data_IF_186893624381
#
_entry.id   IF_186893624381
#
_cell.length_a   1.000
_cell.length_b   1.000
_cell.length_c   1.000
_cell.angle_alpha   90.00
_cell.angle_beta   90.00
_cell.angle_gamma   90.00
#
_symmetry.space_group_name_H-M   'P 1'
#
loop_
_entity.id
_entity.type
_entity.pdbx_description
1 polymer ?
#
# COMPACT_ATOMS: atom_id res chain seq x y z
N UNK A 1 -14.84 40.54 -11.11
CA UNK A 1 -14.18 39.70 -12.10
C UNK A 1 -13.33 38.59 -11.78
N UNK A 2 -13.60 37.15 -11.83
CA UNK A 2 -12.87 36.44 -11.71
C UNK A 2 -13.35 35.41 -10.38
N UNK A 3 -13.87 34.28 -10.72
CA UNK A 3 -14.11 33.19 -9.63
C UNK A 3 -12.99 32.02 -9.96
N UNK A 4 -12.28 31.21 -9.08
CA UNK A 4 -11.31 30.66 -8.90
C UNK A 4 -12.20 29.00 -8.86
N UNK A 5 -12.77 28.99 -10.13
CA UNK A 5 -13.23 27.35 -10.00
C UNK A 5 -11.75 26.59 -9.59
N UNK A 6 -12.08 25.71 -8.00
CA UNK A 6 -11.24 24.76 -7.94
C UNK A 6 -11.93 23.23 -8.72
N UNK A 7 -10.59 22.90 -9.58
CA UNK A 7 -10.68 21.77 -10.59
C UNK A 7 -10.39 20.40 -10.36
N UNK A 8 -11.40 20.02 -9.39
CA UNK A 8 -11.61 18.45 -9.00
C UNK A 8 -11.02 17.84 -9.90
N UNK A 9 -10.37 17.77 -9.93
CA UNK A 9 -9.62 15.98 -10.87
C UNK A 9 -10.15 14.73 -10.28
N UNK A 10 -11.50 14.76 -10.86
CA UNK A 10 -11.52 13.35 -10.82
C UNK A 10 -11.08 12.51 -11.72
N UNK A 11 -9.91 11.97 -11.21
CA UNK A 11 -8.93 10.97 -11.69
C UNK A 11 -10.10 10.24 -11.66
N UNK A 12 -10.21 9.09 -12.68
CA UNK A 12 -10.91 8.21 -12.55
C UNK A 12 -10.63 7.05 -11.68
N UNK A 13 -11.51 6.93 -10.21
CA UNK A 13 -10.94 6.06 -9.27
C UNK A 13 -11.09 4.87 -10.21
N UNK A 14 -10.04 4.02 -10.07
CA UNK A 14 -9.72 2.77 -10.67
C UNK A 14 -10.56 2.38 -9.74
N UNK A 15 -11.39 1.37 -10.04
CA UNK A 15 -12.10 0.25 -9.40
C UNK A 15 -11.66 -0.18 -8.44
N UNK A 16 -10.45 -1.09 -8.92
CA UNK A 16 -9.22 -2.21 -8.11
C UNK A 16 -8.31 -1.25 -7.72
N UNK A 17 -8.00 -1.03 -6.32
CA UNK A 17 -6.67 -0.88 -5.75
C UNK A 17 -5.35 -1.76 -5.38
N UNK A 18 -4.51 -1.68 -5.52
CA UNK A 18 -3.36 -2.44 -4.89
C UNK A 18 -2.39 -1.53 -3.94
N UNK A 19 -2.58 -2.19 -2.43
CA UNK A 19 -1.90 -1.81 -1.28
C UNK A 19 -0.47 -2.57 -1.18
N UNK A 20 0.62 -2.63 -0.82
CA UNK A 20 1.69 -3.38 0.06
C UNK A 20 1.68 -2.96 1.28
N UNK A 21 1.92 -3.85 2.15
CA UNK A 21 2.22 -4.02 3.40
C UNK A 21 4.03 -5.08 3.35
N UNK A 22 4.64 -3.83 4.25
CA UNK A 22 5.74 -4.26 4.41
C UNK A 22 5.51 -4.97 5.73
N UNK A 23 5.77 -6.13 6.28
CA UNK A 23 5.84 -6.75 7.61
C UNK A 23 7.08 -6.01 8.28
N UNK A 24 7.13 -5.34 9.70
CA UNK A 24 8.30 -5.45 10.07
C UNK A 24 9.02 -6.21 10.66
N UNK A 25 10.74 -6.25 10.48
CA UNK A 25 11.60 -7.08 10.94
C UNK A 25 11.49 -8.29 11.90
N UNK A 26 11.35 -9.51 12.27
CA UNK A 26 10.71 -10.25 13.59
C UNK A 26 12.45 -10.68 14.13
N UNK A 27 12.92 -9.97 15.34
CA UNK A 27 14.27 -10.63 15.55
C UNK A 27 14.24 -11.78 15.75
N UNK A 28 13.46 -13.07 15.63
CA UNK A 28 14.05 -14.30 15.08
C UNK A 28 14.53 -14.42 13.94
N UNK A 29 14.26 -13.70 13.12
CA UNK A 29 14.59 -13.45 11.60
C UNK A 29 15.88 -12.78 11.27
N UNK A 30 16.82 -12.64 12.41
CA UNK A 30 18.30 -11.79 12.51
C UNK A 30 19.29 -12.06 11.62
N UNK A 31 19.34 -13.15 10.87
CA UNK A 31 20.07 -14.28 10.59
C UNK A 31 20.15 -14.03 8.71
N UNK A 32 18.62 -14.07 8.34
CA UNK A 32 18.51 -13.26 7.07
C UNK A 32 19.07 -12.22 6.64
N UNK A 33 19.66 -12.21 5.41
CA UNK A 33 19.99 -10.57 4.72
C UNK A 33 18.63 -9.34 4.89
N UNK A 34 19.02 -8.75 5.04
CA UNK A 34 17.87 -7.78 4.66
C UNK A 34 18.10 -7.23 3.86
N UNK A 35 17.46 -7.89 2.43
CA UNK A 35 17.11 -8.16 0.97
C UNK A 35 15.93 -6.94 0.71
N UNK A 36 15.58 -6.28 1.66
CA UNK A 36 14.52 -5.60 1.19
C UNK A 36 14.72 -4.31 1.97
N UNK A 37 15.97 -3.29 1.32
CA UNK A 37 16.21 -1.64 1.33
C UNK A 37 14.94 -1.29 1.25
N UNK A 38 13.62 -1.13 1.49
CA UNK A 38 12.46 -0.55 1.07
C UNK A 38 12.42 0.39 1.48
N UNK A 39 12.84 1.65 0.86
CA UNK A 39 12.72 3.02 0.70
C UNK A 39 11.64 3.11 0.37
N UNK A 40 10.53 3.38 1.67
CA UNK A 40 9.13 3.42 1.51
C UNK A 40 8.95 5.00 1.14
N UNK A 41 8.71 5.49 0.15
CA UNK A 41 8.22 6.53 -0.15
C UNK A 41 6.71 5.97 -0.31
N UNK A 42 5.40 6.99 -0.01
CA UNK A 42 4.31 6.71 -0.37
C UNK A 42 3.35 6.05 -0.95
N UNK A 43 3.70 5.85 -2.39
CA UNK A 43 3.26 5.22 -3.20
C UNK A 43 5.03 4.36 -4.53
N UNK A 44 5.65 3.83 -3.77
CA UNK A 44 6.72 3.36 -4.57
C UNK A 44 7.82 2.28 -3.78
N UNK A 45 7.68 1.48 -3.71
CA UNK A 45 8.88 0.40 -3.02
C UNK A 45 9.79 -0.12 -4.25
N UNK A 46 10.83 0.04 -3.31
CA UNK A 46 12.10 -0.19 -3.88
C UNK A 46 12.60 -1.74 -3.44
N UNK A 47 12.56 -2.97 -3.92
CA UNK A 47 13.34 -4.06 -3.68
C UNK A 47 14.54 -4.29 -3.88
N UNK A 48 15.58 -4.27 -3.57
CA UNK A 48 17.11 -4.53 -3.58
C UNK A 48 17.16 -5.86 -3.34
N UNK A 49 17.74 -6.44 -4.58
CA UNK A 49 17.91 -8.01 -4.43
C UNK A 49 19.20 -7.89 -4.86
N UNK A 50 20.19 -7.54 -4.39
CA UNK A 50 21.74 -8.21 -4.47
C UNK A 50 22.37 -6.95 -5.14
N UNK A 51 24.02 -7.17 -5.64
CA UNK A 51 24.65 -5.92 -6.28
C UNK A 51 24.26 -5.17 -7.12
N UNK A 52 23.28 -5.93 -8.01
CA UNK A 52 23.10 -5.26 -9.47
C UNK A 52 21.83 -5.24 -10.02
N UNK A 53 20.78 -5.31 -8.58
CA UNK A 53 19.83 -4.87 -9.36
C UNK A 53 18.11 -4.26 -8.83
N UNK A 54 18.28 -2.97 -8.33
CA UNK A 54 16.98 -2.46 -8.43
C UNK A 54 15.43 -2.60 -8.90
N UNK A 55 14.49 -2.00 -8.53
CA UNK A 55 13.41 -2.62 -9.19
C UNK A 55 12.29 -1.98 -8.52
N UNK A 56 11.90 -0.71 -9.02
CA UNK A 56 11.13 0.09 -8.15
C UNK A 56 9.42 -0.53 -9.00
N UNK A 57 8.39 -0.97 -7.61
CA UNK A 57 7.44 -0.68 -8.10
C UNK A 57 6.64 0.12 -7.29
N UNK A 58 5.43 0.66 -8.27
CA UNK A 58 4.45 1.69 -7.32
C UNK A 58 3.24 1.12 -7.17
N UNK A 59 2.66 1.38 -5.95
CA UNK A 59 1.48 0.83 -5.68
C UNK A 59 0.51 2.26 -5.16
N UNK A 60 -0.70 2.06 -5.23
CA UNK A 60 -1.75 3.26 -4.47
C UNK A 60 -1.07 3.65 -3.11
N UNK A 61 -0.78 2.28 -2.15
CA UNK A 61 -0.63 2.61 -1.23
C UNK A 61 0.75 1.24 -0.58
N UNK A 62 1.64 2.61 -0.21
CA UNK A 62 2.50 1.43 0.69
C UNK A 62 2.70 1.82 2.05
N UNK A 63 2.16 0.75 2.81
CA UNK A 63 2.55 0.91 4.17
C UNK A 63 3.69 -0.18 4.81
N UNK A 64 3.90 0.71 5.88
CA UNK A 64 4.85 0.16 6.59
C UNK A 64 4.48 -0.21 8.05
N UNK A 65 5.10 -1.58 7.97
CA UNK A 65 4.59 -2.15 9.54
C UNK A 65 3.56 -1.70 10.70
N UNK A 66 3.74 -0.46 10.80
CA UNK A 66 3.48 0.75 12.13
C UNK A 66 1.98 0.61 12.47
N UNK A 67 1.51 -0.32 12.19
CA UNK A 67 -0.04 -0.91 13.07
C UNK A 67 -1.14 -1.09 12.29
N UNK A 68 -2.41 -2.07 12.45
CA UNK A 68 -3.49 -2.21 11.59
C UNK A 68 -4.05 -1.08 11.52
N UNK A 69 -4.01 0.14 12.46
CA UNK A 69 -4.92 1.64 12.21
C UNK A 69 -4.60 2.16 10.91
N UNK A 70 -3.33 2.07 10.29
CA UNK A 70 -3.18 2.50 8.80
C UNK A 70 -3.83 2.00 7.78
N UNK A 71 -3.73 0.58 7.64
CA UNK A 71 -3.77 -0.34 6.89
C UNK A 71 -5.65 0.16 6.90
N UNK A 72 -6.24 -0.14 8.01
CA UNK A 72 -7.94 0.18 8.08
C UNK A 72 -7.87 1.85 7.58
N UNK A 73 -7.49 2.25 7.70
CA UNK A 73 -8.08 4.06 7.23
C UNK A 73 -7.79 4.34 6.14
N UNK A 74 -6.63 3.69 5.33
CA UNK A 74 -6.03 3.87 4.24
C UNK A 74 -7.17 2.61 2.95
N UNK A 75 -7.16 1.79 3.48
CA UNK A 75 -7.96 0.54 2.58
C UNK A 75 -9.38 0.16 3.09
N UNK A 76 -9.53 -0.26 4.32
CA UNK A 76 -10.73 -0.67 4.72
C UNK A 76 -11.70 0.53 4.90
N UNK A 77 -11.45 1.72 5.50
CA UNK A 77 -12.88 2.93 5.80
C UNK A 77 -13.13 3.21 4.49
N UNK A 78 -12.82 2.92 3.26
CA UNK A 78 -13.50 3.76 2.14
C UNK A 78 -13.99 2.35 1.10
N UNK A 79 -13.42 1.30 1.95
CA UNK A 79 -13.75 0.15 1.29
C UNK A 79 -15.56 -0.01 2.12
N UNK A 80 -15.05 -0.09 3.43
CA UNK A 80 -16.72 0.05 4.10
C UNK A 80 -17.61 0.97 3.65
N UNK A 81 -17.51 2.07 3.20
CA UNK A 81 -17.97 3.38 3.08
C UNK A 81 -18.89 3.05 1.97
N UNK A 82 -18.36 2.53 0.79
CA UNK A 82 -18.70 2.19 -0.50
C UNK A 82 -20.43 1.00 -0.18
N UNK A 83 -19.66 -0.28 0.64
CA UNK A 83 -20.29 -1.51 0.98
C UNK A 83 -21.77 -1.08 1.83
N UNK A 84 -21.38 0.29 2.74
CA UNK A 84 -22.87 0.87 3.52
C UNK A 84 -23.90 1.36 2.03
N UNK A 85 -22.96 2.37 1.14
CA UNK A 85 -23.82 2.81 0.24
C UNK A 85 -24.81 1.37 -1.06
N UNK A 86 -24.20 0.07 -0.40
CA UNK A 86 -24.68 -0.93 -1.54
C UNK A 86 -24.03 -1.71 -2.62
N UNK A 87 -22.72 -1.40 -2.46
CA UNK A 87 -21.52 -1.87 -3.54
C UNK A 87 -21.07 -3.07 -2.79
N UNK A 88 -20.94 -3.51 -4.15
CA UNK A 88 -20.36 -5.19 -3.76
C UNK A 88 -19.02 -4.78 -3.75
N UNK A 89 -17.61 -5.21 -2.49
CA UNK A 89 -16.49 -4.90 -1.99
C UNK A 89 -15.94 -6.13 -2.01
N UNK A 90 -14.85 -6.03 -2.35
CA UNK A 90 -13.96 -7.54 -2.09
C UNK A 90 -12.45 -7.24 -1.64
N UNK A 91 -11.83 -7.97 -0.72
CA UNK A 91 -10.60 -7.25 -0.03
C UNK A 91 -9.91 -8.46 -0.41
N UNK A 92 -8.81 -8.94 -0.87
CA UNK A 92 -7.88 -9.85 -0.65
C UNK A 92 -6.83 -9.64 -0.26
N UNK A 93 -5.98 -10.32 0.54
CA UNK A 93 -4.36 -10.37 1.02
C UNK A 93 -3.99 -11.73 0.53
N UNK A 94 -2.75 -10.66 -0.13
CA UNK A 94 -2.03 -12.22 -0.98
C UNK A 94 -0.38 -12.05 -0.78
N UNK A 95 0.42 -12.95 -0.08
CA UNK A 95 1.70 -12.74 0.16
C UNK A 95 2.17 -14.17 0.39
N UNK A 96 3.34 -13.87 0.85
CA UNK A 96 4.22 -15.71 0.97
C UNK A 96 3.71 -15.79 3.06
N UNK A 97 3.90 -17.19 2.53
CA UNK A 97 3.30 -18.11 4.14
C UNK A 97 3.93 -16.92 5.10
N UNK A 98 3.29 -16.50 6.33
CA UNK A 98 3.80 -15.88 7.36
C UNK A 98 4.19 -14.54 6.66
N UNK A 99 3.26 -13.75 5.91
CA UNK A 99 3.86 -12.02 5.54
C UNK A 99 2.74 -11.39 6.34
N UNK A 100 1.58 -11.61 6.50
CA UNK A 100 0.95 -10.76 7.21
C UNK A 100 0.28 -10.80 8.73
#
# INVERSE_FOLDING_TARGET
>A
MSSAASSSSSSASSRVRVAVRIRPHLARCDGADPALAALASSATVVAVRGPEREKAFEFDHVLDGSGQEQLYRAVGAPMLAEAMKGFNVCLFAYGATSSG
#
